data_IF_122858900209
#
_entry.id   IF_122858900209
#
_cell.length_a   1.000
_cell.length_b   1.000
_cell.length_c   1.000
_cell.angle_alpha   90.00
_cell.angle_beta   90.00
_cell.angle_gamma   90.00
#
_symmetry.space_group_name_H-M   'P 1'
#
loop_
_entity.id
_entity.type
_entity.pdbx_description
1 polymer ?
#
# COMPACT_ATOMS: atom_id res chain seq x y z
N UNK A 1 -8.29 32.08 -8.73
CA UNK A 1 -8.18 32.03 -7.98
C UNK A 1 -8.96 31.05 -7.33
N UNK A 2 -8.43 29.54 -6.73
CA UNK A 2 -9.61 28.91 -5.87
C UNK A 2 -10.18 29.95 -4.79
N UNK A 3 -11.25 29.99 -4.52
CA UNK A 3 -12.07 31.02 -3.90
C UNK A 3 -11.70 30.43 -2.23
N UNK A 4 -11.32 31.60 -1.86
CA UNK A 4 -10.38 31.73 -0.56
C UNK A 4 -11.14 30.93 0.54
N UNK A 5 -12.71 30.96 0.61
CA UNK A 5 -13.38 29.65 0.71
C UNK A 5 -12.99 28.20 1.47
N UNK A 6 -12.34 27.62 0.30
CA UNK A 6 -12.21 26.40 0.55
C UNK A 6 -10.28 25.91 0.56
N UNK A 7 -9.35 27.33 0.71
CA UNK A 7 -8.32 27.21 0.77
C UNK A 7 -7.64 26.61 1.89
N UNK A 8 -8.68 26.45 3.30
CA UNK A 8 -7.73 25.91 4.40
C UNK A 8 -8.13 24.37 4.57
N UNK A 9 -9.12 24.01 3.81
CA UNK A 9 -9.57 22.84 3.71
C UNK A 9 -8.67 22.26 2.57
N UNK A 10 -8.17 22.62 1.29
CA UNK A 10 -7.33 22.23 0.43
C UNK A 10 -5.94 21.60 1.24
N UNK A 11 -5.35 22.95 2.05
CA UNK A 11 -4.01 22.83 2.87
C UNK A 11 -4.38 21.73 4.06
N UNK A 12 -5.18 21.71 4.58
CA UNK A 12 -4.88 20.47 5.92
C UNK A 12 -5.06 19.06 4.44
N UNK A 13 -6.23 18.94 3.58
CA UNK A 13 -5.99 18.02 3.19
C UNK A 13 -4.48 17.73 2.45
N UNK A 14 -4.26 18.21 1.83
CA UNK A 14 -2.43 18.18 1.34
C UNK A 14 -1.32 18.09 2.50
N UNK A 15 -1.34 17.93 3.75
CA UNK A 15 -0.79 17.35 4.73
C UNK A 15 -0.69 15.87 4.48
N UNK A 16 -1.46 15.15 3.65
CA UNK A 16 -1.67 13.57 3.31
C UNK A 16 -0.92 13.44 2.14
N UNK A 17 -0.03 12.67 1.61
CA UNK A 17 0.39 11.87 0.23
C UNK A 17 -0.89 11.69 -0.35
N UNK A 18 -1.86 11.29 -0.18
CA UNK A 18 -3.39 11.00 -0.93
C UNK A 18 -4.24 11.59 -0.19
N UNK A 19 -5.67 12.44 -1.03
CA UNK A 19 -7.06 12.75 -0.32
C UNK A 19 -7.70 12.80 -1.26
N UNK A 20 -8.90 12.21 -0.99
CA UNK A 20 -9.92 12.10 -2.14
C UNK A 20 -11.17 12.93 -2.47
N UNK A 21 -11.95 12.66 -3.10
CA UNK A 21 -13.22 13.62 -3.97
C UNK A 21 -14.26 13.23 -2.77
N UNK A 22 -14.14 12.12 -2.02
CA UNK A 22 -15.07 12.19 -0.94
C UNK A 22 -14.76 12.84 0.10
N UNK A 23 -12.94 12.93 0.74
CA UNK A 23 -12.87 13.82 1.78
C UNK A 23 -13.28 15.27 1.38
N UNK A 24 -12.69 15.82 -0.04
CA UNK A 24 -13.36 17.28 0.14
C UNK A 24 -15.29 17.49 0.25
N UNK A 25 -15.49 16.37 -0.29
CA UNK A 25 -17.39 16.46 -0.18
C UNK A 25 -17.65 16.32 1.65
N UNK A 26 -17.12 15.68 2.47
CA UNK A 26 -17.17 15.39 3.62
C UNK A 26 -16.63 16.67 4.75
N UNK A 27 -16.43 17.47 3.80
CA UNK A 27 -15.72 18.59 4.25
C UNK A 27 -16.18 19.79 3.87
N UNK A 28 -17.88 19.74 3.13
CA UNK A 28 -18.15 20.74 2.24
C UNK A 28 -18.02 21.91 0.96
N UNK A 29 -16.88 20.68 0.68
CA UNK A 29 -17.05 21.16 -1.27
C UNK A 29 -17.79 20.30 -1.97
N UNK A 30 -18.93 21.31 -3.00
CA UNK A 30 -19.78 20.69 -2.99
C UNK A 30 -19.33 19.89 -5.08
N UNK A 31 -19.97 18.67 -4.76
CA UNK A 31 -19.39 17.76 -6.08
C UNK A 31 -19.08 18.22 -7.27
N UNK A 32 -20.28 19.04 -7.58
CA UNK A 32 -19.44 19.74 -9.02
C UNK A 32 -18.59 20.35 -8.64
N UNK A 33 -18.03 21.33 -8.12
CA UNK A 33 -16.95 22.42 -7.80
C UNK A 33 -15.40 21.64 -7.85
N UNK A 34 -16.06 20.29 -7.22
CA UNK A 34 -14.54 19.71 -6.62
C UNK A 34 -13.59 19.08 -8.32
N UNK A 35 -14.28 18.46 -9.14
CA UNK A 35 -13.82 18.57 -10.58
C UNK A 35 -12.79 19.62 -11.19
N UNK A 36 -13.57 21.01 -10.83
CA UNK A 36 -12.87 22.41 -11.38
C UNK A 36 -11.91 22.65 -10.49
N UNK A 37 -11.92 22.38 -8.95
CA UNK A 37 -10.93 22.24 -8.06
C UNK A 37 -9.49 21.83 -8.40
N UNK A 38 -10.02 20.33 -8.51
CA UNK A 38 -9.04 19.10 -8.86
C UNK A 38 -8.08 19.66 -10.17
N UNK A 39 -8.56 20.24 -11.07
CA UNK A 39 -8.25 20.40 -12.34
C UNK A 39 -7.09 21.70 -12.46
N UNK A 40 -7.39 22.71 -11.43
CA UNK A 40 -6.90 23.68 -11.21
C UNK A 40 -5.47 23.97 -10.06
N UNK A 41 -5.80 22.68 -9.08
CA UNK A 41 -4.16 22.03 -7.97
C UNK A 41 -3.85 21.55 -9.35
N UNK A 42 -4.10 20.59 -10.15
CA UNK A 42 -3.12 19.67 -11.20
C UNK A 42 -2.28 20.92 -12.14
N UNK A 43 -3.14 21.71 -12.75
CA UNK A 43 -2.49 22.65 -13.14
C UNK A 43 -1.32 23.80 -12.57
N UNK A 44 -1.51 24.22 -11.34
CA UNK A 44 -0.43 24.48 -10.65
C UNK A 44 0.69 23.59 -9.96
N UNK A 45 0.58 22.57 -10.33
CA UNK A 45 1.29 21.23 -9.66
C UNK A 45 1.28 20.89 -8.71
N UNK A 46 0.24 21.18 -7.92
CA UNK A 46 0.20 21.04 -6.10
C UNK A 46 -0.36 19.19 -6.15
N UNK A 47 -1.07 18.92 -7.53
CA UNK A 47 -1.63 17.29 -7.04
C UNK A 47 -1.25 16.54 -8.72
N UNK A 48 -1.20 15.48 -8.25
CA UNK A 48 -1.29 15.12 -9.64
C UNK A 48 -2.71 13.45 -9.35
N UNK A 49 -3.34 13.18 -10.49
CA UNK A 49 -4.57 12.48 -10.76
C UNK A 49 -4.53 11.38 -10.53
N UNK A 50 -4.36 10.32 -9.72
CA UNK A 50 -3.68 8.75 -10.18
C UNK A 50 -4.62 7.88 -10.38
N UNK A 51 -6.27 8.13 -10.00
CA UNK A 51 -7.49 7.32 -10.37
C UNK A 51 -8.56 8.56 -10.29
N UNK A 52 -9.75 8.35 -10.48
CA UNK A 52 -11.23 9.12 -10.87
C UNK A 52 -11.41 9.81 -8.99
N UNK A 53 -11.04 10.70 -8.72
CA UNK A 53 -11.47 11.35 -7.73
C UNK A 53 -10.58 10.85 -6.02
N UNK A 54 -8.93 10.21 -6.72
CA UNK A 54 -7.86 10.79 -6.15
C UNK A 54 -6.66 11.66 -6.20
N UNK A 55 -6.25 12.08 -5.33
CA UNK A 55 -5.29 13.10 -5.72
C UNK A 55 -4.19 12.96 -4.79
N UNK A 56 -2.90 12.46 -5.41
CA UNK A 56 -1.73 13.05 -4.64
C UNK A 56 -1.48 13.94 -4.68
N UNK A 57 -0.12 13.95 -3.24
CA UNK A 57 0.25 15.29 -3.35
C UNK A 57 1.52 15.38 -3.19
N UNK A 58 2.07 14.11 -3.26
CA UNK A 58 3.37 13.58 -3.00
C UNK A 58 3.80 12.79 -4.54
N UNK A 59 5.23 12.70 -4.83
CA UNK A 59 5.47 11.77 -6.32
C UNK A 59 5.58 10.67 -6.00
N UNK A 60 6.21 10.11 -4.55
CA UNK A 60 6.75 8.55 -4.07
C UNK A 60 5.51 7.73 -4.44
N UNK A 61 5.99 7.05 -5.21
CA UNK A 61 4.27 5.86 -5.10
C UNK A 61 4.39 5.05 -3.98
N UNK A 62 5.26 4.99 -3.08
CA UNK A 62 4.98 3.93 -2.09
C UNK A 62 4.61 4.78 -1.04
N UNK A 63 4.40 6.01 -0.60
CA UNK A 63 3.60 6.68 -0.52
C UNK A 63 2.37 6.87 -0.40
N UNK A 64 1.79 6.52 -2.03
CA UNK A 64 0.78 7.11 -2.47
C UNK A 64 -0.27 5.65 -2.58
N UNK A 65 0.37 4.67 -2.66
CA UNK A 65 -0.19 3.20 -3.06
C UNK A 65 -0.74 2.87 -1.61
N UNK A 66 -0.42 2.55 -0.75
CA UNK A 66 -1.46 2.17 0.58
C UNK A 66 -2.76 3.25 0.70
N UNK A 67 -3.00 4.44 0.38
CA UNK A 67 -4.30 5.22 0.30
C UNK A 67 -5.15 4.60 -0.85
N UNK A 68 -4.59 4.52 -1.69
CA UNK A 68 -5.60 4.28 -3.02
C UNK A 68 -6.85 3.22 -2.78
N UNK A 69 -6.37 2.38 -1.42
CA UNK A 69 -8.06 1.81 -0.88
C UNK A 69 -7.78 1.97 0.57
N UNK A 70 -8.72 1.20 1.51
CA UNK A 70 -9.16 1.46 2.41
C UNK A 70 -9.74 0.19 2.99
N UNK A 71 -9.42 -0.62 3.98
CA UNK A 71 -8.29 -0.84 4.44
C UNK A 71 -7.37 -0.82 3.67
N UNK A 72 -5.89 -1.34 3.76
CA UNK A 72 -4.80 -1.63 3.20
C UNK A 72 -3.44 -1.37 3.68
N UNK A 73 -2.68 -2.14 3.70
CA UNK A 73 -0.93 -2.24 4.03
C UNK A 73 -0.11 -2.51 2.27
N UNK A 74 0.75 -2.09 2.65
CA UNK A 74 2.16 -2.74 1.78
C UNK A 74 2.96 -3.61 2.42
N UNK A 75 2.72 -4.67 1.39
CA UNK A 75 3.06 -6.11 1.77
C UNK A 75 4.34 -6.98 0.70
N UNK A 76 4.13 -8.08 0.80
CA UNK A 76 5.17 -8.90 0.38
C UNK A 76 6.66 -8.05 -0.44
N UNK A 77 7.31 -8.48 -1.57
CA UNK A 77 8.94 -7.68 -1.39
C UNK A 77 8.63 -6.53 -1.80
N UNK A 78 7.63 -5.55 -1.50
CA UNK A 78 7.58 -4.17 -1.46
C UNK A 78 7.89 -3.82 -0.06
N UNK A 79 6.73 -4.30 1.15
CA UNK A 79 7.39 -4.73 2.30
C UNK A 79 8.71 -4.91 2.69
N UNK A 80 8.94 -5.81 2.48
CA UNK A 80 10.65 -6.36 2.66
C UNK A 80 11.82 -5.43 1.99
N UNK A 81 11.36 -4.95 1.00
CA UNK A 81 12.09 -3.85 0.44
C UNK A 81 12.26 -2.65 1.22
N UNK A 82 11.25 -2.19 1.30
CA UNK A 82 10.95 -1.10 2.52
C UNK A 82 11.79 -0.92 4.04
N UNK A 83 11.83 -2.85 4.31
CA UNK A 83 12.09 -3.12 5.41
C UNK A 83 13.88 -3.43 5.46
N UNK A 84 14.52 -3.27 4.53
CA UNK A 84 15.90 -3.44 4.62
C UNK A 84 15.60 -4.93 4.28
N UNK A 85 15.43 -6.06 4.35
CA UNK A 85 14.94 -7.73 4.51
C UNK A 85 15.47 -8.00 3.05
N UNK A 86 15.46 -7.22 1.75
CA UNK A 86 15.78 -8.06 0.46
C UNK A 86 16.40 -6.32 -0.40
N UNK A 87 17.91 -6.36 -0.92
CA UNK A 87 17.92 -4.83 -2.02
C UNK A 87 17.67 -4.97 -3.05
N UNK A 88 17.07 -5.87 -3.81
CA UNK A 88 16.37 -6.43 -4.83
C UNK A 88 15.18 -4.99 -4.74
N UNK A 89 14.76 -3.44 -5.23
CA UNK A 89 13.57 -3.04 -5.71
C UNK A 89 12.62 -3.19 -6.64
N UNK A 90 11.44 -3.30 -6.01
CA UNK A 90 10.37 -4.74 -6.64
C UNK A 90 9.80 -3.39 -7.76
N UNK A 91 10.03 -4.20 -9.00
CA UNK A 91 9.03 -3.26 -10.24
C UNK A 91 8.21 -3.13 -9.96
N UNK A 92 6.81 -3.49 -8.91
CA UNK A 92 5.46 -3.49 -8.87
C UNK A 92 5.21 -3.03 -7.58
N UNK A 93 4.40 -2.01 -6.88
CA UNK A 93 4.02 -2.07 -5.68
C UNK A 93 3.21 -2.93 -5.25
N UNK A 94 3.56 -3.95 -3.97
CA UNK A 94 2.41 -4.83 -3.89
C UNK A 94 1.41 -4.29 -2.57
N UNK A 95 0.34 -4.31 -2.70
CA UNK A 95 -0.53 -3.43 -1.78
C UNK A 95 -1.64 -4.61 -1.30
N UNK A 96 -2.02 -5.20 -0.27
CA UNK A 96 -2.82 -6.09 0.23
C UNK A 96 -3.89 -5.67 1.10
N UNK A 97 -5.56 -5.76 0.68
CA UNK A 97 -6.42 -5.44 1.15
C UNK A 97 -7.59 -5.90 1.44
N UNK A 98 -8.57 -5.54 1.78
CA UNK A 98 -10.25 -6.62 1.89
C UNK A 98 -11.14 -6.21 1.16
N UNK A 99 -10.66 -5.07 0.79
CA UNK A 99 -11.62 -4.53 -0.37
C UNK A 99 -11.36 -4.81 -1.82
N UNK A 100 -12.47 -5.65 -2.73
CA UNK A 100 -12.81 -5.63 -3.83
C UNK A 100 -12.28 -4.70 -4.73
N UNK A 101 -11.59 -4.51 -5.11
CA UNK A 101 -11.21 -3.51 -6.53
C UNK A 101 -11.64 -4.24 -8.01
N UNK A 102 -12.02 -2.85 -9.03
CA UNK A 102 -12.48 -2.90 -10.19
C UNK A 102 -10.83 -3.42 -11.38
N UNK A 103 -10.09 -2.30 -10.82
CA UNK A 103 -8.71 -2.38 -11.31
C UNK A 103 -7.91 -3.09 -10.00
N UNK A 104 -7.08 -4.05 -10.49
CA UNK A 104 -6.44 -4.64 -9.65
C UNK A 104 -4.85 -4.02 -9.90
N UNK A 105 -4.51 -3.27 -10.88
CA UNK A 105 -2.99 -2.39 -11.12
C UNK A 105 -3.81 -0.97 -11.58
N UNK A 106 -2.49 0.14 -10.84
CA UNK A 106 -2.11 1.62 -11.22
C UNK A 106 -1.34 1.49 -11.68
N UNK A 107 -0.92 2.33 -12.91
CA UNK A 107 0.03 2.80 -12.78
C UNK A 107 0.77 4.14 -11.75
N UNK A 108 1.02 4.57 -11.31
CA UNK A 108 1.29 6.18 -10.83
C UNK A 108 3.17 6.39 -11.12
N UNK A 109 3.51 7.57 -11.61
CA UNK A 109 5.12 7.80 -11.53
C UNK A 109 5.77 6.63 -12.21
N UNK A 110 5.30 6.07 -13.26
CA UNK A 110 5.83 5.01 -14.05
C UNK A 110 5.73 3.73 -13.33
N UNK A 111 5.73 3.79 -12.07
CA UNK A 111 5.52 2.38 -11.32
C UNK A 111 3.99 1.77 -10.97
N UNK A 112 4.37 0.59 -11.56
CA UNK A 112 3.03 0.05 -10.98
C UNK A 112 2.59 -0.34 -9.75
N UNK A 113 1.59 -0.46 -9.09
CA UNK A 113 0.79 -0.65 -7.62
C UNK A 113 -0.35 -1.47 -8.12
N UNK A 114 0.15 -2.96 -7.55
CA UNK A 114 -0.93 -4.35 -7.76
C UNK A 114 -1.82 -4.88 -6.31
N UNK A 115 -3.02 -4.66 -6.12
CA UNK A 115 -3.74 -5.20 -5.09
C UNK A 115 -4.16 -6.41 -5.40
N UNK A 116 -3.85 -6.76 -3.99
CA UNK A 116 -4.25 -8.42 -3.69
C UNK A 116 -4.98 -8.34 -2.44
N UNK A 117 -6.45 -8.80 -3.41
CA UNK A 117 -7.17 -9.02 -2.19
C UNK A 117 -7.32 -10.49 -1.20
N UNK A 118 -6.87 -9.91 0.31
CA UNK A 118 -6.96 -10.78 1.18
C UNK A 118 -8.28 -10.81 2.12
N UNK A 119 -8.33 -12.19 2.92
CA UNK A 119 -9.56 -12.82 3.87
C UNK A 119 -9.53 -11.64 4.42
N UNK A 120 -10.76 -10.94 5.51
CA UNK A 120 -10.90 -10.37 6.98
C UNK A 120 -9.89 -10.92 8.06
N UNK A 121 -9.78 -12.06 7.89
CA UNK A 121 -9.18 -13.12 9.30
C UNK A 121 -7.52 -12.73 9.24
N UNK A 122 -7.18 -12.76 7.93
CA UNK A 122 -6.14 -12.78 8.02
C UNK A 122 -5.39 -11.48 7.42
N UNK A 123 -6.21 -10.43 7.92
CA UNK A 123 -5.80 -9.02 7.32
C UNK A 123 -5.11 -8.43 9.10
N UNK A 124 -3.30 -8.78 9.34
CA UNK A 124 -3.21 -8.68 10.33
C UNK A 124 -2.28 -8.17 10.15
N UNK A 125 -0.75 -7.99 11.29
CA UNK A 125 0.39 -8.05 11.08
C UNK A 125 0.92 -7.03 10.66
N UNK A 126 0.28 -6.00 10.21
CA UNK A 126 0.97 -5.04 9.70
C UNK A 126 1.08 -3.63 10.86
N UNK A 127 1.54 -2.65 10.43
CA UNK A 127 1.88 -1.47 11.37
C UNK A 127 2.28 -0.08 10.89
N UNK A 128 1.57 0.82 11.38
CA UNK A 128 2.47 2.24 10.63
C UNK A 128 3.76 2.70 10.92
N UNK A 129 4.53 2.69 9.72
CA UNK A 129 5.91 3.42 9.96
C UNK A 129 6.17 4.38 9.65
N UNK A 130 6.73 5.56 9.89
CA UNK A 130 7.39 6.68 9.50
C UNK A 130 8.32 6.77 8.15
N UNK A 131 7.67 6.92 6.72
CA UNK A 131 8.50 7.11 6.08
C UNK A 131 8.81 8.63 5.28
N UNK A 132 9.73 9.16 5.19
CA UNK A 132 9.31 10.57 4.07
C UNK A 132 9.06 11.33 5.03
N UNK A 133 8.61 11.55 6.11
CA UNK A 133 7.50 12.44 6.78
C UNK A 133 6.21 11.62 6.83
N UNK A 134 5.61 10.59 6.57
CA UNK A 134 4.41 10.18 6.67
C UNK A 134 4.64 8.77 7.08
N UNK A 135 3.27 8.63 7.89
CA UNK A 135 2.73 7.29 8.45
C UNK A 135 2.12 6.62 7.70
N UNK A 136 2.86 5.41 6.75
CA UNK A 136 2.66 4.42 6.16
C UNK A 136 2.07 2.99 6.85
N UNK A 137 1.30 2.10 6.64
CA UNK A 137 0.81 1.01 6.77
C UNK A 137 1.88 0.03 6.03
N UNK A 138 2.35 -1.04 6.63
CA UNK A 138 3.37 -1.95 6.18
C UNK A 138 3.19 -2.71 7.05
N UNK A 139 3.25 -4.08 5.91
CA UNK A 139 3.49 -5.16 6.45
C UNK A 139 4.35 -5.87 7.58
N UNK A 140 4.65 -6.39 8.45
CA UNK A 140 5.51 -6.64 9.42
C UNK A 140 6.56 -7.80 8.40
N UNK A 141 7.70 -7.79 8.72
CA UNK A 141 8.89 -9.03 7.79
C UNK A 141 8.06 -10.43 7.64
N UNK A 142 7.52 -10.96 8.99
CA UNK A 142 6.95 -12.52 8.83
C UNK A 142 5.34 -12.48 8.12
N UNK A 143 4.80 -11.50 8.62
CA UNK A 143 3.61 -11.14 7.22
C UNK A 143 3.78 -10.73 6.13
N UNK A 144 4.97 -10.38 5.72
CA UNK A 144 5.07 -9.84 4.05
C UNK A 144 5.49 -11.15 3.47
N UNK A 145 6.21 -11.98 3.84
CA UNK A 145 6.34 -13.41 3.86
C UNK A 145 5.35 -14.52 3.75
N UNK A 146 4.44 -14.40 4.80
CA UNK A 146 3.52 -14.86 4.68
C UNK A 146 2.30 -14.67 3.41
N UNK A 147 2.20 -13.38 3.27
CA UNK A 147 1.54 -12.99 1.87
C UNK A 147 2.01 -13.76 0.48
N UNK A 148 3.41 -13.07 0.15
CA UNK A 148 3.84 -13.34 -0.57
C UNK A 148 3.82 -15.07 -0.91
N UNK A 149 3.81 -15.96 -0.06
CA UNK A 149 3.35 -17.33 -0.21
C UNK A 149 2.30 -17.97 -0.08
N UNK A 150 1.03 -16.98 0.33
CA UNK A 150 -0.31 -17.07 0.39
C UNK A 150 -0.81 -16.99 -1.14
N UNK A 151 -0.07 -15.41 -1.77
CA UNK A 151 -0.56 -15.18 -2.78
C UNK A 151 0.11 -16.02 -3.92
N UNK A 152 1.06 -16.76 -3.68
CA UNK A 152 1.33 -18.21 -4.78
C UNK A 152 3.22 -17.49 -5.40
N UNK A 153 3.93 -16.38 -4.95
CA UNK A 153 5.21 -15.81 -5.22
C UNK A 153 6.43 -16.69 -4.44
N UNK A 154 6.85 -16.99 -5.23
CA UNK A 154 8.20 -18.13 -4.80
C UNK A 154 9.32 -16.96 -4.21
N UNK A 155 9.85 -17.00 -3.17
CA UNK A 155 10.83 -16.40 -2.28
C UNK A 155 12.16 -17.23 -2.55
N UNK A 156 12.29 -17.96 -3.27
CA UNK A 156 13.36 -18.69 -3.85
C UNK A 156 14.30 -17.83 -4.18
N UNK A 157 14.05 -17.32 -5.04
CA UNK A 157 14.90 -16.41 -6.64
C UNK A 157 15.17 -14.86 -5.62
N UNK A 158 14.61 -14.41 -4.13
CA UNK A 158 14.81 -13.47 -3.79
C UNK A 158 16.07 -13.34 -2.80
N UNK A 159 17.04 -12.65 -2.69
CA UNK A 159 18.09 -12.64 -1.76
C UNK A 159 17.59 -12.29 -0.71
N UNK A 160 16.89 -12.98 0.50
CA UNK A 160 16.48 -12.47 1.54
C UNK A 160 16.79 -12.56 3.10
N UNK A 161 17.52 -11.32 3.41
CA UNK A 161 18.07 -11.47 4.81
C UNK A 161 17.40 -12.27 6.13
N UNK A 162 17.72 -13.31 6.02
CA UNK A 162 16.66 -14.54 6.98
C UNK A 162 17.46 -14.27 8.18
N UNK A 163 18.32 -13.48 8.81
CA UNK A 163 18.45 -13.19 10.00
C UNK A 163 17.80 -12.12 10.98
N UNK A 164 16.61 -11.44 9.85
CA UNK A 164 15.86 -10.09 10.15
C UNK A 164 14.89 -11.19 10.27
N UNK A 165 14.16 -11.98 10.06
CA UNK A 165 12.79 -13.14 9.95
C UNK A 165 12.97 -14.24 11.03
N UNK A 166 11.66 -14.40 12.03
CA UNK A 166 11.08 -14.76 12.79
C UNK A 166 10.05 -16.53 11.73
N UNK A 167 11.21 -17.11 11.87
CA UNK A 167 10.77 -18.48 11.12
C UNK A 167 9.42 -19.19 11.37
N UNK A 168 9.47 -18.86 12.80
CA UNK A 168 8.45 -19.47 13.91
C UNK A 168 6.99 -18.58 13.72
N UNK A 169 7.28 -17.47 13.43
CA UNK A 169 5.99 -16.38 13.72
C UNK A 169 5.40 -17.01 11.99
N UNK A 170 6.25 -17.47 11.12
CA UNK A 170 5.49 -17.21 9.49
C UNK A 170 4.95 -18.86 9.57
N UNK A 171 5.75 -19.63 10.24
CA UNK A 171 5.25 -20.89 10.32
C UNK A 171 3.45 -21.15 10.88
N UNK A 172 3.44 -20.46 11.97
CA UNK A 172 2.47 -20.16 12.98
C UNK A 172 1.09 -19.31 12.32
N UNK A 173 1.34 -18.52 11.91
CA UNK A 173 0.56 -17.96 10.69
C UNK A 173 0.01 -19.11 9.44
N UNK A 174 0.62 -19.84 9.49
CA UNK A 174 0.24 -20.46 8.11
C UNK A 174 -0.05 -22.09 9.09
N UNK A 175 -0.46 -22.45 10.29
CA UNK A 175 -0.70 -23.09 11.21
C UNK A 175 -2.14 -22.79 11.38
N UNK A 176 -2.65 -21.46 11.23
CA UNK A 176 -3.49 -20.73 11.91
C UNK A 176 -4.56 -20.71 10.59
N UNK A 177 -4.35 -21.45 9.45
CA UNK A 177 -4.98 -21.23 8.20
C UNK A 177 -5.33 -22.89 7.61
N UNK A 178 -4.46 -23.73 8.32
CA UNK A 178 -5.07 -25.36 8.37
C UNK A 178 -4.55 -25.61 6.90
N UNK A 179 -3.58 -24.87 6.28
CA UNK A 179 -3.09 -25.43 5.13
C UNK A 179 -1.76 -26.09 4.97
N UNK A 180 -2.06 -27.19 5.81
CA UNK A 180 -1.02 -28.46 5.52
C UNK A 180 -0.02 -28.22 4.30
N UNK A 181 -0.56 -28.15 3.23
CA UNK A 181 0.36 -28.94 2.04
C UNK A 181 1.24 -27.54 1.95
N UNK A 182 1.10 -25.80 2.58
CA UNK A 182 1.77 -25.15 2.35
C UNK A 182 3.51 -25.01 3.46
N UNK A 183 3.12 -25.62 4.41
CA UNK A 183 3.79 -25.79 5.63
C UNK A 183 4.80 -26.46 5.10
N UNK A 184 4.36 -27.72 3.94
CA UNK A 184 5.57 -29.03 3.78
C UNK A 184 6.42 -28.16 2.62
N UNK A 185 5.67 -27.55 2.04
CA UNK A 185 6.98 -26.22 1.09
C UNK A 185 7.44 -25.28 2.38
N UNK A 186 7.01 -24.61 2.60
CA UNK A 186 7.46 -23.79 3.45
C UNK A 186 9.41 -24.06 4.17
N UNK A 187 9.03 -25.37 4.88
CA UNK A 187 10.22 -25.91 5.92
C UNK A 187 11.47 -25.79 5.08
N UNK A 188 10.67 -26.35 3.32
CA UNK A 188 11.73 -26.40 2.27
C UNK A 188 12.65 -25.00 1.35
N UNK A 189 11.70 -24.06 1.94
CA UNK A 189 12.39 -22.58 1.14
C UNK A 189 12.51 -21.59 1.90
N UNK A 190 12.17 -22.04 3.85
CA UNK A 190 12.55 -20.88 4.65
C UNK A 190 14.17 -22.03 5.22
N UNK A 191 15.12 -20.78 5.02
CA UNK A 191 16.34 -21.70 5.10
C UNK A 191 17.05 -21.57 6.59
N UNK A 192 15.67 -21.77 7.69
CA UNK A 192 15.98 -21.44 9.19
C UNK A 192 15.84 -22.87 9.30
#
# INVERSE_FOLDING_TARGET
MPTVKYAKIVEELMQKPLFTAKELEMRGVPPSYIKRLANLLKKKGKISIVEKGKYAVVDNPFLVAPFLTFPSYISMFSALFLRETISQVPMTIQIVTTRKRKNKKVVYNDTEIEFFKIKKELFFGFEYIWHEGYQIPIAKTEKAIFDALYFGFSITDVDIDFSKIDCTQVIDYFRTIGKKSVLKKLRRSLKC
#
